data_IF_602701894707
#
_entry.id   IF_602701894707
#
_cell.length_a   1.000
_cell.length_b   1.000
_cell.length_c   1.000
_cell.angle_alpha   90.00
_cell.angle_beta   90.00
_cell.angle_gamma   90.00
#
_symmetry.space_group_name_H-M   'P 1'
#
loop_
_entity.id
_entity.type
_entity.pdbx_description
1 polymer ?
#
# COMPACT_ATOMS: atom_id res chain seq x y z
N UNK A 1 17.33 0.56 -4.59
CA UNK A 1 17.22 2.48 -4.49
C UNK A 1 19.16 2.61 -4.95
N UNK A 2 19.14 3.39 -6.13
CA UNK A 2 20.01 4.44 -6.47
C UNK A 2 20.09 5.33 -5.57
N UNK A 3 21.38 5.95 -5.94
CA UNK A 3 22.08 7.29 -5.10
C UNK A 3 20.95 8.43 -5.15
N UNK A 4 20.84 8.49 -6.59
CA UNK A 4 19.91 10.14 -6.99
C UNK A 4 18.49 9.81 -6.05
N UNK A 5 17.67 8.38 -6.25
CA UNK A 5 16.51 8.08 -5.61
C UNK A 5 16.80 8.05 -3.70
N UNK A 6 17.84 7.69 -3.46
CA UNK A 6 18.11 7.91 -2.61
C UNK A 6 18.05 9.41 -1.72
N UNK A 7 18.81 10.13 -2.43
CA UNK A 7 18.73 11.82 -1.97
C UNK A 7 17.65 12.25 -2.37
N UNK A 8 16.06 11.82 -3.50
CA UNK A 8 14.94 12.58 -3.07
C UNK A 8 14.19 12.06 -1.80
N UNK A 9 14.26 10.67 -1.61
CA UNK A 9 13.62 10.01 -0.62
C UNK A 9 13.86 10.64 1.20
N UNK A 10 15.44 10.95 0.90
CA UNK A 10 15.84 11.44 2.25
C UNK A 10 14.78 13.25 2.25
N UNK A 11 15.14 13.79 0.92
CA UNK A 11 14.38 15.25 1.04
C UNK A 11 13.33 15.46 1.41
N UNK A 12 12.48 14.53 0.87
CA UNK A 12 11.00 14.60 1.08
C UNK A 12 10.93 13.73 2.58
N UNK A 13 11.44 13.21 3.62
CA UNK A 13 11.23 12.57 4.67
C UNK A 13 11.55 13.85 5.23
N UNK A 14 12.55 14.58 5.14
CA UNK A 14 13.08 16.24 6.11
C UNK A 14 11.55 16.99 5.85
N UNK A 15 11.07 17.37 4.64
CA UNK A 15 10.47 17.76 4.00
C UNK A 15 8.86 17.63 4.85
N UNK A 16 8.41 16.26 5.09
CA UNK A 16 7.36 15.65 5.40
C UNK A 16 7.60 16.03 6.99
N UNK A 17 8.70 15.91 7.81
CA UNK A 17 8.71 15.94 9.08
C UNK A 17 8.57 17.40 9.61
N UNK A 18 9.55 18.55 8.65
CA UNK A 18 9.43 20.22 8.86
C UNK A 18 7.55 20.82 8.91
N UNK A 19 7.11 20.12 7.94
CA UNK A 19 5.79 20.68 7.12
C UNK A 19 4.74 19.60 8.47
N UNK A 20 5.00 18.67 9.21
CA UNK A 20 4.20 18.19 10.15
C UNK A 20 4.07 18.68 11.40
N UNK A 21 5.48 19.05 11.52
CA UNK A 21 5.52 19.95 12.50
C UNK A 21 5.01 21.45 13.07
N UNK A 22 5.38 21.99 11.41
CA UNK A 22 4.27 23.24 11.52
C UNK A 22 2.93 23.06 11.20
N UNK A 23 2.34 21.79 11.04
CA UNK A 23 1.04 22.31 10.95
C UNK A 23 -0.15 21.24 11.99
N UNK A 24 -0.93 21.70 12.60
CA UNK A 24 -2.19 21.17 13.49
C UNK A 24 -2.91 20.28 12.70
N UNK A 25 -3.34 20.94 11.89
CA UNK A 25 -4.13 20.23 10.88
C UNK A 25 -4.17 19.43 9.69
N UNK A 26 -4.74 17.78 10.40
CA UNK A 26 -3.96 16.54 9.27
C UNK A 26 -4.25 16.78 7.92
N UNK A 27 -5.30 17.36 7.75
CA UNK A 27 -5.51 17.50 6.07
C UNK A 27 -4.53 18.32 5.33
N UNK A 28 -3.68 19.07 6.06
CA UNK A 28 -2.29 19.40 5.63
C UNK A 28 -1.09 18.54 5.28
N UNK A 29 -0.73 17.72 6.75
CA UNK A 29 0.11 17.07 7.08
C UNK A 29 0.45 16.04 5.93
N UNK A 30 1.69 15.68 5.73
CA UNK A 30 2.05 14.61 5.00
C UNK A 30 2.08 13.13 5.61
N UNK A 31 2.20 13.08 6.54
CA UNK A 31 2.29 11.80 7.53
C UNK A 31 3.12 10.37 6.86
N UNK A 32 4.44 10.56 6.30
CA UNK A 32 4.90 9.72 5.78
C UNK A 32 5.26 8.28 6.32
N UNK A 33 4.85 7.51 6.19
CA UNK A 33 5.27 6.14 6.42
C UNK A 33 7.28 6.41 7.19
N UNK A 34 7.45 5.29 8.05
CA UNK A 34 9.06 5.50 8.25
C UNK A 34 9.95 4.83 6.92
N UNK A 35 11.04 5.25 6.88
CA UNK A 35 11.83 4.70 6.09
C UNK A 35 12.14 3.09 6.39
N UNK A 36 12.43 2.87 7.14
CA UNK A 36 11.89 1.24 8.07
C UNK A 36 10.72 0.58 7.01
N UNK A 37 9.74 1.69 7.47
CA UNK A 37 8.71 0.62 6.75
C UNK A 37 8.57 0.72 5.22
N UNK A 38 9.46 1.75 4.13
CA UNK A 38 9.47 1.48 2.96
C UNK A 38 10.45 0.81 2.08
N UNK A 39 11.67 0.43 3.01
CA UNK A 39 12.36 -1.04 3.08
C UNK A 39 11.58 -2.02 3.14
N UNK A 40 11.14 -2.11 4.02
CA UNK A 40 10.23 -3.45 4.73
C UNK A 40 9.19 -3.65 3.17
N UNK A 41 8.34 -2.61 2.53
CA UNK A 41 7.55 -2.90 1.18
C UNK A 41 8.42 -3.14 0.26
N UNK A 42 9.16 -2.47 0.29
CA UNK A 42 10.54 -3.15 -1.36
C UNK A 42 10.82 -4.32 -0.85
N UNK A 43 11.27 -5.09 0.25
CA UNK A 43 12.04 -6.21 0.40
C UNK A 43 10.12 -7.02 0.07
N UNK A 44 9.40 -7.30 0.78
CA UNK A 44 8.02 -7.93 0.23
C UNK A 44 7.79 -7.74 -0.92
N UNK A 45 7.82 -6.57 -1.58
CA UNK A 45 7.37 -6.62 -3.70
C UNK A 45 8.37 -7.18 -4.05
N UNK A 46 10.00 -7.45 -3.73
CA UNK A 46 11.15 -7.59 -4.63
C UNK A 46 11.24 -9.20 -4.32
N UNK A 47 10.58 -10.19 -3.04
CA UNK A 47 10.41 -11.24 -2.84
C UNK A 47 9.70 -12.05 -3.34
N UNK A 48 8.44 -11.51 -3.37
CA UNK A 48 6.87 -11.82 -4.04
C UNK A 48 7.39 -11.40 -5.94
N UNK A 49 8.09 -11.29 -6.35
CA UNK A 49 8.08 -10.86 -7.36
C UNK A 49 6.97 -10.12 -8.10
N UNK A 50 6.20 -9.44 -7.27
CA UNK A 50 5.26 -8.33 -7.00
C UNK A 50 5.07 -7.46 -8.30
N UNK A 51 4.35 -7.48 -9.47
CA UNK A 51 3.65 -6.56 -10.21
C UNK A 51 2.78 -5.64 -10.46
N UNK A 52 1.87 -5.93 -9.69
CA UNK A 52 0.00 -5.18 -9.87
C UNK A 52 0.01 -4.47 -8.48
N UNK A 53 0.72 -2.93 -7.72
CA UNK A 53 0.08 -3.12 -6.73
C UNK A 53 -0.76 -1.57 -6.65
N UNK A 54 -1.57 -2.11 -5.68
CA UNK A 54 -3.03 -0.80 -5.14
C UNK A 54 -2.03 -0.11 -3.93
N UNK A 55 -2.03 0.87 -4.36
CA UNK A 55 -1.97 1.87 -3.02
C UNK A 55 -3.05 2.90 -2.94
N UNK A 56 -3.45 2.82 -1.24
CA UNK A 56 -4.43 4.07 -0.91
C UNK A 56 -3.82 4.93 -0.18
N UNK A 57 -3.74 5.85 -0.49
CA UNK A 57 -3.29 6.95 0.33
C UNK A 57 -1.78 7.57 -0.02
N UNK A 58 -1.76 8.38 -1.65
CA UNK A 58 -0.87 9.05 -2.12
C UNK A 58 0.34 9.53 -1.64
N UNK A 59 -0.69 10.76 -0.76
CA UNK A 59 -0.11 11.70 -0.24
C UNK A 59 1.29 12.55 -0.85
N UNK A 60 2.13 12.72 -0.32
CA UNK A 60 2.93 13.24 -1.31
C UNK A 60 4.14 12.14 -1.65
N UNK A 61 3.80 10.72 -2.41
CA UNK A 61 4.50 9.96 -2.69
C UNK A 61 4.93 9.16 -2.28
N UNK A 62 5.67 9.76 -1.11
CA UNK A 62 6.61 8.74 -0.48
C UNK A 62 6.97 7.51 -0.66
N UNK A 63 6.17 6.69 0.29
CA UNK A 63 5.57 5.57 -0.08
C UNK A 63 5.24 5.06 -1.73
N UNK A 64 5.17 5.46 -2.06
CA UNK A 64 5.00 5.43 -3.70
C UNK A 64 6.01 4.91 -4.47
N UNK A 65 6.93 5.90 -4.36
CA UNK A 65 8.34 5.69 -4.79
C UNK A 65 9.23 4.37 -4.38
N UNK A 66 8.58 4.12 -2.75
CA UNK A 66 9.32 2.98 -2.48
C UNK A 66 8.91 1.68 -3.30
N UNK A 67 7.51 2.08 -3.21
CA UNK A 67 7.00 1.01 -4.36
C UNK A 67 7.41 0.69 -5.65
N UNK A 68 7.38 1.72 -6.36
CA UNK A 68 7.66 1.65 -7.32
C UNK A 68 8.88 1.21 -8.17
N UNK A 69 10.27 2.11 -7.18
CA UNK A 69 11.78 1.46 -7.44
C UNK A 69 11.21 -0.19 -7.06
N UNK A 70 11.00 -0.95 -6.32
CA UNK A 70 10.49 -2.02 -5.99
C UNK A 70 10.43 -3.09 -7.18
N UNK A 71 8.85 -2.68 -7.87
CA UNK A 71 8.43 -2.96 -8.78
C UNK A 71 9.05 -3.04 -10.08
N UNK A 72 9.70 -1.97 -10.23
CA UNK A 72 10.41 -1.90 -11.87
C UNK A 72 10.77 -2.91 -12.26
N UNK A 73 11.81 -3.43 -11.35
CA UNK A 73 12.28 -4.62 -12.01
C UNK A 73 11.72 -5.90 -12.50
N UNK A 74 10.50 -6.05 -11.62
CA UNK A 74 9.58 -7.03 -12.35
C UNK A 74 8.72 -6.86 -13.20
N UNK A 75 8.96 -5.06 -14.18
CA UNK A 75 7.93 -4.98 -15.42
C UNK A 75 6.86 -4.62 -14.65
N UNK A 76 6.26 -4.15 -13.64
CA UNK A 76 5.12 -3.99 -12.83
C UNK A 76 4.97 -2.25 -12.98
N UNK A 77 4.02 -2.39 -12.46
CA UNK A 77 3.33 -1.00 -11.94
C UNK A 77 2.54 -0.78 -10.34
N UNK A 78 2.58 0.67 -10.12
CA UNK A 78 1.77 1.20 -8.49
C UNK A 78 0.73 1.91 -9.37
N UNK A 79 -0.41 1.54 -8.80
CA UNK A 79 -1.11 2.33 -9.37
C UNK A 79 -2.02 2.91 -7.68
N UNK A 80 -1.72 4.41 -7.28
CA UNK A 80 -2.07 5.16 -6.26
C UNK A 80 -3.35 5.80 -6.35
N UNK A 81 -4.03 6.65 -5.41
CA UNK A 81 -5.31 7.16 -5.16
C UNK A 81 -5.09 7.84 -4.05
N UNK A 82 -5.73 9.51 -4.34
CA UNK A 82 -5.48 10.71 -3.19
C UNK A 82 -6.32 11.36 -3.84
N UNK A 83 -6.97 11.91 -2.78
CA UNK A 83 -8.26 12.82 -2.93
C UNK A 83 -8.07 14.52 -2.84
N UNK A 84 -6.66 14.60 -2.21
CA UNK A 84 -6.07 16.06 -2.21
C UNK A 84 -5.21 16.75 -3.03
N UNK A 85 -6.14 17.53 -4.00
CA UNK A 85 -5.35 17.82 -5.34
C UNK A 85 -3.76 18.66 -5.14
N UNK A 86 -3.48 19.47 -4.12
CA UNK A 86 -2.63 19.68 -3.54
C UNK A 86 -1.15 18.82 -3.09
N UNK A 87 -1.61 17.75 -2.59
CA UNK A 87 -0.80 16.74 -2.45
C UNK A 87 -0.47 15.78 -3.61
N UNK A 88 -1.46 15.22 -4.55
CA UNK A 88 -1.43 14.58 -5.96
C UNK A 88 -0.42 15.96 -6.97
N UNK A 89 -0.80 17.19 -6.30
CA UNK A 89 0.40 17.66 -7.22
C UNK A 89 1.65 17.77 -7.28
N UNK A 90 1.87 17.77 -5.56
CA UNK A 90 3.54 17.67 -4.74
C UNK A 90 3.78 16.24 -4.73
N UNK A 91 3.32 15.32 -5.45
CA UNK A 91 3.72 13.10 -5.69
C UNK A 91 4.25 13.71 -7.12
N UNK A 92 3.48 14.11 -7.83
CA UNK A 92 3.20 13.95 -9.39
C UNK A 92 4.66 14.62 -9.54
N UNK A 93 5.17 16.16 -8.71
CA UNK A 93 6.46 16.16 -9.01
C UNK A 93 7.71 15.57 -8.48
N UNK A 94 7.37 15.08 -7.56
CA UNK A 94 8.43 14.03 -6.68
C UNK A 94 8.43 12.91 -7.50
N UNK A 95 7.79 12.45 -8.40
CA UNK A 95 7.71 11.54 -9.29
C UNK A 95 8.20 11.90 -10.48
N UNK A 96 8.23 12.64 -10.85
CA UNK A 96 9.16 13.11 -12.51
C UNK A 96 10.43 13.53 -11.90
N UNK A 97 10.57 13.96 -10.54
CA UNK A 97 12.17 13.89 -10.24
C UNK A 97 12.92 12.55 -10.00
N UNK A 98 11.83 11.69 -9.26
CA UNK A 98 12.73 10.47 -9.15
C UNK A 98 13.19 9.72 -10.77
N UNK A 99 12.07 10.03 -11.77
CA UNK A 99 12.67 9.03 -12.70
C UNK A 99 11.52 8.07 -12.90
N UNK A 100 10.68 7.98 -11.79
CA UNK A 100 9.78 6.06 -11.84
C UNK A 100 8.66 6.37 -12.23
N UNK A 101 8.19 7.78 -12.88
CA UNK A 101 6.99 8.04 -13.32
C UNK A 101 5.94 7.09 -14.16
N UNK A 102 6.74 6.04 -15.00
CA UNK A 102 6.56 5.26 -16.22
C UNK A 102 6.00 4.06 -15.61
N UNK A 103 6.52 3.80 -13.97
CA UNK A 103 6.01 3.08 -12.89
C UNK A 103 4.67 3.19 -12.16
N UNK A 104 4.11 4.26 -12.20
CA UNK A 104 2.69 5.22 -11.09
C UNK A 104 2.00 5.47 -12.37
N UNK A 105 0.99 4.63 -11.91
CA UNK A 105 -0.66 5.17 -12.45
C UNK A 105 -1.22 6.13 -11.06
N UNK A 106 -0.93 7.47 -11.10
CA UNK A 106 -1.51 8.32 -9.94
C UNK A 106 -3.21 8.60 -10.64
N UNK A 107 -3.99 8.41 -9.61
CA UNK A 107 -5.51 8.54 -9.38
C UNK A 107 -5.82 9.33 -8.66
N UNK A 108 -6.53 10.74 -9.13
CA UNK A 108 -7.42 11.70 -8.88
C UNK A 108 -9.02 10.93 -7.94
N UNK A 109 -8.95 10.87 -6.78
CA UNK A 109 -10.33 10.48 -6.36
C UNK A 109 -10.82 9.90 -4.96
N UNK A 110 -11.62 9.23 -5.12
CA UNK A 110 -12.18 8.17 -4.05
C UNK A 110 -11.72 6.94 -3.88
N UNK A 111 -10.82 6.14 -2.71
CA UNK A 111 -10.42 4.81 -2.37
C UNK A 111 -11.72 3.89 -2.79
N UNK A 112 -12.68 4.31 -1.95
CA UNK A 112 -14.21 2.88 -2.03
C UNK A 112 -14.25 3.27 -3.33
N UNK A 113 -14.57 4.44 -4.28
CA UNK A 113 -15.02 4.33 -5.38
C UNK A 113 -13.85 3.31 -6.46
N UNK A 114 -12.68 3.82 -7.06
CA UNK A 114 -11.97 2.72 -6.80
C UNK A 114 -11.74 1.29 -6.70
N UNK A 115 -11.84 1.27 -5.69
CA UNK A 115 -11.90 -0.57 -5.16
C UNK A 115 -13.16 -0.78 -5.83
N UNK A 116 -14.26 -0.43 -5.75
CA UNK A 116 -15.56 -1.00 -6.34
C UNK A 116 -15.54 -1.35 -7.58
N UNK A 117 -14.51 -0.24 -8.44
CA UNK A 117 -14.77 -0.74 -9.89
C UNK A 117 -13.19 -1.30 -10.70
N UNK A 118 -12.36 -1.60 -9.62
CA UNK A 118 -11.32 -2.34 -9.71
C UNK A 118 -11.68 -3.92 -10.07
N UNK A 119 -10.50 -4.32 -11.10
CA UNK A 119 -11.05 -6.02 -11.30
C UNK A 119 -10.85 -6.86 -10.06
N UNK A 120 -11.45 -8.06 -10.43
CA UNK A 120 -11.39 -9.35 -9.37
C UNK A 120 -9.59 -9.85 -9.56
N UNK A 121 -8.78 -9.92 -8.56
CA UNK A 121 -7.39 -10.72 -8.86
C UNK A 121 -6.59 -9.58 -9.05
N UNK A 122 -6.83 -8.14 -9.37
CA UNK A 122 -6.25 -7.40 -9.55
C UNK A 122 -4.99 -6.70 -10.06
N UNK A 123 -4.79 -7.19 -8.31
CA UNK A 123 -3.70 -7.12 -7.94
C UNK A 123 -2.93 -8.07 -6.95
N UNK A 124 -1.24 -7.79 -6.75
CA UNK A 124 -0.56 -8.71 -6.21
C UNK A 124 -0.81 -8.18 -4.83
N UNK A 125 -0.11 -6.63 -4.74
CA UNK A 125 -0.46 -6.42 -2.94
C UNK A 125 -1.04 -4.90 -3.13
N UNK A 126 -1.57 -4.78 -2.06
CA UNK A 126 -2.46 -3.55 -1.62
C UNK A 126 -1.96 -3.42 -0.33
N UNK A 127 -1.60 -1.86 -0.39
CA UNK A 127 -1.03 -1.02 0.77
C UNK A 127 -2.35 -0.07 0.86
N UNK A 128 -2.94 -0.25 2.37
CA UNK A 128 -3.45 0.80 2.82
C UNK A 128 -2.61 2.21 3.74
N UNK A 129 -3.03 3.23 3.61
CA UNK A 129 -2.18 4.06 4.48
C UNK A 129 -3.00 5.26 4.35
N UNK A 130 -4.13 5.27 4.83
CA UNK A 130 -5.33 6.59 4.29
C UNK A 130 -6.60 6.70 5.42
N UNK A 131 -7.52 6.80 5.90
CA UNK A 131 -8.39 7.08 6.72
C UNK A 131 -8.64 5.55 6.98
N UNK A 132 -8.55 5.29 8.17
CA UNK A 132 -8.62 3.71 8.83
C UNK A 132 -9.94 3.24 9.28
N UNK A 133 -10.84 4.23 9.60
CA UNK A 133 -12.45 4.13 9.86
C UNK A 133 -12.83 3.78 8.60
N UNK A 134 -12.59 3.85 7.39
CA UNK A 134 -13.31 3.24 5.90
C UNK A 134 -13.20 1.78 6.04
N UNK A 135 -12.06 1.31 6.02
CA UNK A 135 -11.23 -0.05 5.86
C UNK A 135 -12.06 -1.00 6.06
N UNK A 136 -13.32 -1.10 7.02
CA UNK A 136 -14.01 -2.62 7.53
C UNK A 136 -15.12 -2.31 6.21
N UNK A 137 -15.21 -0.89 6.09
CA UNK A 137 -16.58 -0.60 5.32
C UNK A 137 -15.76 -1.45 3.31
N UNK A 138 -14.96 -0.82 3.37
CA UNK A 138 -13.88 -1.67 1.67
C UNK A 138 -13.03 -2.85 1.89
N UNK A 139 -13.28 -4.18 3.12
CA UNK A 139 -13.02 -4.63 2.78
C UNK A 139 -13.56 -5.92 2.08
N UNK A 140 -14.81 -5.91 1.51
CA UNK A 140 -15.58 -6.76 0.86
C UNK A 140 -14.79 -6.83 -0.68
N UNK A 141 -14.34 -5.12 -1.04
CA UNK A 141 -13.55 -5.04 -2.01
C UNK A 141 -12.68 -5.41 -2.00
N UNK A 142 -11.39 -4.96 -0.90
CA UNK A 142 -10.10 -5.44 -0.57
C UNK A 142 -10.30 -6.63 -1.01
N UNK A 143 -10.63 -7.45 -0.09
CA UNK A 143 -10.29 -9.23 -0.56
C UNK A 143 -10.72 -9.34 -1.61
N UNK A 144 -11.60 -9.04 -2.66
CA UNK A 144 -12.08 -9.36 -4.20
C UNK A 144 -10.79 -8.82 -4.98
N UNK A 145 -10.19 -7.43 -5.11
CA UNK A 145 -9.05 -7.71 -5.75
C UNK A 145 -7.53 -8.08 -5.76
N UNK A 146 -7.28 -8.58 -4.26
CA UNK A 146 -6.34 -9.18 -4.11
C UNK A 146 -6.14 -10.13 -4.99
N UNK A 147 -5.55 -10.75 -5.42
CA UNK A 147 -4.77 -12.24 -6.13
C UNK A 147 -4.72 -13.17 -4.84
N UNK A 148 -4.98 -14.73 -5.58
CA UNK A 148 -4.46 -15.88 -4.38
C UNK A 148 -2.89 -15.44 -4.83
N UNK A 149 -2.33 -15.81 -3.41
CA UNK A 149 -0.82 -15.28 -2.81
C UNK A 149 -0.86 -14.03 -2.96
N UNK A 150 -1.64 -12.92 -3.24
CA UNK A 150 -1.62 -11.39 -3.29
C UNK A 150 -1.76 -11.12 -1.29
N UNK A 151 -1.02 -10.00 -1.31
CA UNK A 151 -0.75 -9.31 0.39
C UNK A 151 -1.60 -8.40 0.44
N UNK A 152 -2.56 -8.20 1.31
CA UNK A 152 -2.40 -6.91 2.28
C UNK A 152 -1.34 -6.49 2.96
N UNK A 153 -0.88 -4.81 3.13
CA UNK A 153 -0.72 -4.55 3.98
C UNK A 153 -1.21 -3.20 4.68
N UNK A 154 -1.18 -3.10 5.19
CA UNK A 154 -1.58 -1.59 6.57
C UNK A 154 -0.94 -1.00 7.35
N UNK A 155 -0.34 0.25 6.96
CA UNK A 155 0.41 1.10 8.19
C UNK A 155 -0.26 1.34 9.25
N UNK A 156 0.43 2.05 11.07
CA UNK A 156 -0.03 2.76 11.13
C UNK A 156 -1.17 0.78 12.57
N UNK A 157 -0.81 -0.09 12.30
CA UNK A 157 -1.34 -0.77 13.09
C UNK A 157 -1.29 -1.32 14.25
N UNK A 158 -0.15 -0.47 14.88
CA UNK A 158 0.18 -0.74 16.33
C UNK A 158 0.42 0.89 17.38
N UNK A 159 0.78 1.98 16.34
CA UNK A 159 0.40 3.03 16.72
C UNK A 159 -1.15 3.77 16.65
N UNK A 160 -1.78 2.96 15.83
CA UNK A 160 -3.30 3.60 15.58
C UNK A 160 -4.29 1.69 16.19
N UNK A 161 -3.82 1.38 16.92
CA UNK A 161 -4.06 -0.02 17.81
C UNK A 161 -6.03 -0.16 18.00
N UNK A 162 -6.21 0.71 18.41
CA UNK A 162 -7.82 0.79 18.51
C UNK A 162 -8.69 1.06 17.36
N UNK A 163 -8.35 1.73 16.59
CA UNK A 163 -8.97 2.10 15.26
C UNK A 163 -8.58 1.22 14.27
N UNK A 164 -7.63 0.32 14.47
CA UNK A 164 -7.29 -0.95 13.34
C UNK A 164 -8.06 -2.04 14.16
N UNK A 165 -8.35 -2.26 15.03
CA UNK A 165 -8.60 -3.46 15.86
C UNK A 165 -10.16 -4.17 15.12
N UNK A 166 -11.30 -2.76 14.60
CA UNK A 166 -11.93 -3.76 14.01
C UNK A 166 -12.46 -4.22 12.58
N UNK A 167 -10.84 -3.47 11.77
CA UNK A 167 -10.61 -4.34 10.77
C UNK A 167 -9.86 -5.40 10.77
N UNK A 168 -8.77 -5.58 11.61
CA UNK A 168 -7.62 -6.21 11.82
C UNK A 168 -8.91 -7.70 12.37
N UNK A 169 -9.69 -7.62 13.22
CA UNK A 169 -10.42 -8.35 13.78
C UNK A 169 -11.35 -9.40 12.23
N UNK A 170 -12.13 -8.57 11.45
CA UNK A 170 -12.80 -8.72 10.17
C UNK A 170 -11.94 -9.39 9.26
N UNK A 171 -10.52 -9.64 9.33
CA UNK A 171 -9.43 -9.71 8.50
C UNK A 171 -9.25 -11.19 8.73
N UNK A 172 -9.09 -10.74 10.28
CA UNK A 172 -8.59 -12.02 11.00
C UNK A 172 -9.58 -13.70 11.22
N UNK A 173 -11.42 -13.32 10.46
CA UNK A 173 -12.38 -14.23 10.58
C UNK A 173 -12.59 -14.23 9.29
N UNK A 174 -11.63 -13.70 8.40
CA UNK A 174 -12.02 -14.68 6.46
C UNK A 174 -11.20 -15.38 6.32
N UNK A 175 -12.15 -16.59 5.67
CA UNK A 175 -11.50 -17.23 5.50
C UNK A 175 -10.88 -17.49 4.31
N UNK A 176 -9.96 -18.34 3.85
CA UNK A 176 -8.63 -18.32 3.17
C UNK A 176 -7.69 -17.05 3.59
N UNK A 177 -7.72 -16.47 4.78
CA UNK A 177 -6.44 -15.16 5.21
C UNK A 177 -5.65 -15.92 6.06
N UNK A 178 -4.78 -15.69 6.06
CA UNK A 178 -3.69 -15.84 7.19
C UNK A 178 -2.92 -14.49 7.35
N UNK A 179 -2.94 -13.62 8.66
CA UNK A 179 -2.55 -12.74 9.19
C UNK A 179 -1.60 -12.55 9.98
N UNK A 180 -0.79 -11.52 10.60
CA UNK A 180 0.60 -11.49 11.55
C UNK A 180 0.57 -10.04 11.52
N UNK A 181 1.42 -9.51 12.37
CA UNK A 181 1.57 -8.22 12.80
C UNK A 181 2.91 -8.48 12.87
N UNK A 182 3.64 -6.95 12.08
CA UNK A 182 4.86 -6.82 11.97
C UNK A 182 5.70 -5.65 12.66
N UNK A 183 5.97 -5.57 13.60
CA UNK A 183 6.81 -4.10 14.49
C UNK A 183 7.70 -3.53 14.03
N UNK A 184 7.90 -3.27 12.42
CA UNK A 184 8.54 -2.32 11.63
C UNK A 184 7.41 -1.17 11.53
N UNK A 185 8.32 0.14 11.86
CA UNK A 185 7.73 1.66 11.49
C UNK A 185 6.34 1.72 12.61
N UNK A 186 5.24 1.40 12.27
CA UNK A 186 4.64 2.53 13.18
C UNK A 186 3.83 1.13 13.40
N UNK A 187 3.96 -0.41 12.91
CA UNK A 187 3.80 -1.33 12.73
C UNK A 187 2.55 -1.59 11.75
N UNK A 188 3.01 -2.87 11.20
CA UNK A 188 2.43 -3.49 9.99
C UNK A 188 1.04 -4.70 10.00
N UNK A 189 0.25 -4.33 9.54
CA UNK A 189 -0.61 -5.32 9.53
C UNK A 189 -0.31 -5.95 8.40
N UNK A 190 -0.25 -7.50 8.34
CA UNK A 190 -0.06 -8.36 7.45
C UNK A 190 -1.34 -9.19 6.80
N UNK A 191 -1.87 -9.54 5.94
CA UNK A 191 -2.59 -10.37 5.53
C UNK A 191 -2.71 -10.98 4.21
N UNK A 192 -2.33 -12.64 4.09
CA UNK A 192 -2.07 -12.78 2.88
C UNK A 192 -3.29 -13.73 2.67
N UNK A 193 -3.86 -13.64 1.21
CA UNK A 193 -4.81 -14.63 0.12
C UNK A 193 -4.39 -15.95 0.18
N UNK A 194 -4.34 -16.97 0.85
CA UNK A 194 -4.38 -18.11 0.30
C UNK A 194 -4.62 -18.90 -0.49
N UNK A 195 -4.12 -19.94 -1.84
CA UNK A 195 -4.80 -20.62 -2.81
C UNK A 195 -5.90 -20.95 -2.48
N UNK A 196 -6.86 -20.95 -3.23
CA UNK A 196 -8.01 -21.98 -3.10
C UNK A 196 -7.89 -23.19 -3.70
N UNK A 197 -7.36 -23.70 -1.86
CA UNK A 197 -7.21 -25.03 -1.85
C UNK A 197 -7.81 -26.36 -2.39
N UNK A 198 -9.45 -26.24 -2.87
CA UNK A 198 -10.21 -26.57 -3.21
C UNK A 198 -10.01 -27.20 -4.41
N UNK A 199 -9.31 -26.13 -5.45
CA UNK A 199 -8.85 -26.40 -6.99
C UNK A 199 -7.82 -27.37 -6.85
N UNK A 200 -6.74 -26.99 -6.01
CA UNK A 200 -5.59 -27.92 -5.53
C UNK A 200 -6.04 -29.37 -5.39
N UNK A 201 -7.05 -29.51 -4.30
CA UNK A 201 -6.98 -30.67 -3.91
C UNK A 201 -8.21 -31.73 -5.20
N UNK A 202 -8.96 -30.88 -5.77
CA UNK A 202 -9.53 -31.23 -7.29
C UNK A 202 -8.62 -32.32 -8.00
N UNK A 203 -7.53 -31.35 -8.34
CA UNK A 203 -6.44 -31.74 -9.58
C UNK A 203 -5.66 -33.16 -8.86
N UNK A 204 -5.79 -33.34 -7.56
CA UNK A 204 -5.07 -34.73 -7.17
C UNK A 204 -5.84 -35.65 -7.19
N UNK A 205 -7.44 -35.60 -6.71
CA UNK A 205 -8.30 -36.74 -6.88
C UNK A 205 -8.32 -37.61 -8.37
N UNK A 206 -7.90 -36.48 -9.46
CA UNK A 206 -8.15 -37.40 -10.95
C UNK A 206 -6.62 -37.39 -11.37
N UNK A 207 -5.96 -37.93 -10.57
CA UNK A 207 -4.46 -38.49 -11.10
C UNK A 207 -4.22 -39.87 -10.40
#
# INVERSE_FOLDING_TARGET
VNATLHKLLSDIERFGEENDAANDERGRRMLNITRGTGQFLAHVIGVMGARDILEIGTSNGYSTLWLADAVAPNGGKVTTVEMAPAKLRMARENFAASGLGRYIDQVEGDAGQLLARSGDSSCDVLFLDSERTEYVGWWPDIRRVLRPHGMLIVDNATSHAAEMAPFMQAVAAEPGFSTSLVTVGKGEFLASREADMARYWAGWRER
#
